data_IF_955750536488
#
_entry.id   IF_955750536488
#
_cell.length_a   1.000
_cell.length_b   1.000
_cell.length_c   1.000
_cell.angle_alpha   90.00
_cell.angle_beta   90.00
_cell.angle_gamma   90.00
#
_symmetry.space_group_name_H-M   'P 1'
#
loop_
_entity.id
_entity.type
_entity.pdbx_description
1 polymer ?
#
# COMPACT_ATOMS: atom_id res chain seq x y z
N UNK A 1 -11.31 -1.65 -9.05
CA UNK A 1 -9.86 -2.23 -8.14
C UNK A 1 -8.50 -2.66 -9.27
N UNK A 2 -7.48 -2.33 -9.51
CA UNK A 2 -6.88 -2.86 -10.12
C UNK A 2 -6.29 -4.39 -10.06
N UNK A 3 -6.10 -5.18 -10.82
CA UNK A 3 -5.48 -6.32 -10.73
C UNK A 3 -4.36 -6.36 -9.71
N UNK A 4 -4.20 -7.96 -8.93
CA UNK A 4 -3.49 -7.95 -8.47
C UNK A 4 -2.54 -8.92 -9.18
N UNK A 5 -1.45 -8.35 -8.39
CA UNK A 5 -0.02 -9.37 -9.33
C UNK A 5 0.16 -10.57 -9.01
N UNK A 6 -0.76 -11.05 -7.69
CA UNK A 6 -0.29 -12.78 -7.54
C UNK A 6 0.73 -12.23 -5.89
N UNK A 7 0.35 -12.82 -5.52
CA UNK A 7 0.89 -13.00 -3.72
C UNK A 7 2.49 -13.46 -3.65
N UNK A 8 2.47 -14.69 -4.81
CA UNK A 8 3.41 -15.15 -5.02
C UNK A 8 4.84 -14.50 -5.67
N UNK A 9 4.46 -13.46 -6.46
CA UNK A 9 5.42 -12.75 -7.17
C UNK A 9 6.40 -11.57 -6.53
N UNK A 10 5.52 -11.17 -5.27
CA UNK A 10 6.33 -10.03 -4.28
C UNK A 10 6.97 -10.49 -3.18
N UNK A 11 6.09 -12.15 -2.70
CA UNK A 11 6.41 -12.52 -1.98
C UNK A 11 7.71 -13.35 -1.37
N UNK A 12 8.48 -13.83 -2.91
CA UNK A 12 9.37 -14.11 -3.46
C UNK A 12 10.52 -12.96 -3.52
N UNK A 13 10.16 -12.00 -3.58
CA UNK A 13 11.16 -10.26 -3.78
C UNK A 13 11.63 -9.72 -2.58
N UNK A 14 12.86 -10.40 -2.26
CA UNK A 14 13.65 -10.17 -0.83
C UNK A 14 13.91 -8.55 -0.63
N UNK A 15 14.33 -7.64 -1.97
CA UNK A 15 14.67 -6.92 -1.87
C UNK A 15 13.46 -5.88 -1.68
N UNK A 16 12.27 -5.96 -1.88
CA UNK A 16 10.76 -5.31 -1.85
C UNK A 16 10.49 -5.90 -0.49
N UNK A 17 10.78 -7.18 0.07
CA UNK A 17 9.83 -7.38 1.42
C UNK A 17 10.76 -6.61 2.70
N UNK A 18 11.92 -6.16 2.05
CA UNK A 18 13.27 -5.40 3.09
C UNK A 18 12.43 -3.79 2.98
N UNK A 19 12.41 -3.10 1.85
CA UNK A 19 12.46 -2.03 1.58
C UNK A 19 10.89 -1.71 2.39
N UNK A 20 9.50 -2.46 1.66
CA UNK A 20 7.91 -2.57 2.20
C UNK A 20 7.74 -2.70 3.78
N UNK A 21 8.80 -3.19 4.47
CA UNK A 21 8.79 -3.46 6.08
C UNK A 21 9.23 -2.14 6.49
N UNK A 22 10.57 -1.50 6.10
CA UNK A 22 11.26 -0.13 6.67
C UNK A 22 9.93 0.89 6.56
N UNK A 23 8.77 0.68 5.41
CA UNK A 23 8.24 1.94 4.92
C UNK A 23 6.74 2.02 5.89
N UNK A 24 6.43 0.38 6.05
CA UNK A 24 4.66 0.46 6.84
C UNK A 24 5.32 0.32 8.20
N UNK A 25 6.18 0.10 8.67
CA UNK A 25 6.65 0.24 10.26
C UNK A 25 6.93 1.70 10.64
N UNK A 26 7.04 2.87 9.72
CA UNK A 26 7.17 3.91 9.83
C UNK A 26 5.38 4.22 9.63
N UNK A 27 4.91 3.92 9.05
CA UNK A 27 2.95 4.40 8.47
C UNK A 27 2.39 3.69 8.86
N UNK A 28 2.06 2.81 9.57
CA UNK A 28 1.34 1.70 10.21
C UNK A 28 -0.03 2.20 10.76
N UNK A 29 -0.27 3.59 11.37
CA UNK A 29 -1.11 4.26 11.39
C UNK A 29 -2.07 4.55 10.76
N UNK A 30 -3.44 4.85 11.75
CA UNK A 30 -4.73 5.42 10.80
C UNK A 30 -4.65 7.02 11.20
N UNK A 31 -4.55 7.41 10.11
CA UNK A 31 -4.79 8.91 10.38
C UNK A 31 -6.31 9.52 9.73
N UNK A 32 -7.64 9.85 10.73
CA UNK A 32 -8.55 9.88 10.66
C UNK A 32 -8.70 11.81 10.93
N UNK A 33 -8.56 13.01 10.00
CA UNK A 33 -8.53 14.11 10.19
C UNK A 33 -9.91 14.77 9.65
N UNK A 34 -10.97 15.36 9.90
CA UNK A 34 -11.62 16.05 8.92
C UNK A 34 -10.78 17.04 8.01
N UNK A 35 -9.90 17.68 8.72
CA UNK A 35 -9.15 18.74 8.18
C UNK A 35 -8.03 18.12 7.20
N UNK A 36 -7.80 16.66 6.87
CA UNK A 36 -6.70 16.05 6.13
C UNK A 36 -7.08 16.54 4.78
N UNK A 37 -6.47 17.03 3.92
CA UNK A 37 -6.74 16.79 2.38
C UNK A 37 -6.74 15.73 1.73
N UNK A 38 -5.74 14.67 2.14
CA UNK A 38 -5.71 13.13 1.45
C UNK A 38 -7.12 12.24 2.00
N UNK A 39 -8.09 12.67 2.71
CA UNK A 39 -9.02 11.80 4.04
C UNK A 39 -8.20 11.19 4.44
N UNK A 40 -9.34 9.74 5.34
CA UNK A 40 -8.54 8.62 5.78
C UNK A 40 -7.40 7.90 5.01
N UNK A 41 -6.48 7.84 5.79
CA UNK A 41 -5.19 7.15 5.47
C UNK A 41 -4.57 6.19 6.40
N UNK A 42 -4.65 4.89 6.05
CA UNK A 42 -4.18 3.70 7.05
C UNK A 42 -2.61 2.79 6.01
N UNK A 43 -1.81 2.67 6.54
CA UNK A 43 -0.20 2.17 5.93
C UNK A 43 0.00 3.47 4.69
N UNK A 44 -0.13 4.76 4.97
CA UNK A 44 0.11 5.78 4.05
C UNK A 44 -0.35 5.69 2.58
N UNK A 45 -1.76 4.74 2.70
CA UNK A 45 -2.84 4.57 1.13
C UNK A 45 -3.62 5.46 1.94
N UNK A 46 -4.15 6.59 1.07
CA UNK A 46 -4.97 7.25 1.74
C UNK A 46 -6.43 7.26 0.72
N UNK A 47 -7.78 7.54 1.43
CA UNK A 47 -9.24 7.49 0.31
C UNK A 47 -8.03 8.32 -0.80
N UNK A 48 -8.09 9.91 -1.07
CA UNK A 48 -8.20 10.35 -2.15
C UNK A 48 -7.34 9.44 -2.73
N UNK A 49 -6.45 9.06 -2.87
CA UNK A 49 -5.48 7.77 -3.18
C UNK A 49 -6.27 6.80 -4.00
N UNK A 50 -6.71 6.31 -3.41
CA UNK A 50 -7.56 4.80 -3.51
C UNK A 50 -9.15 4.87 -3.42
N UNK A 51 -9.87 6.12 -4.19
CA UNK A 51 -11.30 5.93 -3.67
C UNK A 51 -12.03 4.50 -3.66
N UNK A 52 -12.17 4.00 -4.50
CA UNK A 52 -12.40 2.50 -5.13
C UNK A 52 -11.97 1.83 -3.92
N UNK A 53 -11.93 1.58 -2.70
CA UNK A 53 -11.53 1.02 -1.26
C UNK A 53 -12.76 1.46 -0.20
N UNK A 54 -13.33 2.66 -0.71
CA UNK A 54 -14.12 3.46 0.44
C UNK A 54 -13.40 3.32 1.32
N UNK A 55 -14.34 4.22 2.32
CA UNK A 55 -13.25 4.71 4.22
C UNK A 55 -13.16 3.35 4.79
N UNK A 56 -14.16 2.21 4.75
CA UNK A 56 -13.95 1.16 5.22
C UNK A 56 -13.05 0.41 4.74
N UNK A 57 -12.61 0.01 3.40
CA UNK A 57 -11.57 -0.79 2.63
C UNK A 57 -10.18 0.21 3.21
N UNK A 58 -10.20 1.46 3.26
CA UNK A 58 -9.25 2.17 3.84
C UNK A 58 -8.87 1.85 5.81
N UNK A 59 -9.69 1.97 6.45
CA UNK A 59 -9.86 1.19 7.73
C UNK A 59 -9.47 0.23 8.05
N UNK A 60 -9.72 -0.91 7.50
CA UNK A 60 -9.33 -2.43 7.59
C UNK A 60 -8.66 -2.55 6.28
N UNK A 61 -7.80 -1.82 5.82
CA UNK A 61 -6.27 -2.77 5.50
C UNK A 61 -5.81 -3.48 5.97
N UNK A 62 -5.41 -4.61 5.51
CA UNK A 62 -4.43 -5.53 6.04
C UNK A 62 -2.79 -4.97 5.52
N UNK A 63 -1.99 -5.48 6.40
CA UNK A 63 -0.12 -4.91 5.74
C UNK A 63 -0.08 -5.43 4.68
N UNK A 64 -0.96 -6.55 4.12
CA UNK A 64 -0.16 -7.67 3.32
C UNK A 64 -1.24 -7.07 1.60
N UNK A 65 -2.49 -6.13 2.02
CA UNK A 65 -3.21 -5.33 0.75
C UNK A 65 -1.94 -3.89 0.72
N UNK A 66 -1.72 -3.35 2.25
CA UNK A 66 -1.12 -2.32 1.71
C UNK A 66 0.33 -2.93 0.69
N UNK A 67 1.03 -3.36 1.31
CA UNK A 67 2.24 -4.56 0.42
C UNK A 67 2.04 -4.43 -1.53
N UNK A 68 0.87 -5.48 -1.43
CA UNK A 68 0.52 -5.51 -2.83
C UNK A 68 0.33 -4.01 -3.45
N UNK A 69 -0.37 -2.89 -3.05
CA UNK A 69 -0.25 -2.16 -3.53
C UNK A 69 0.48 -1.23 -3.71
N UNK A 70 2.05 -1.11 -2.71
CA UNK A 70 3.26 -1.02 -2.67
C UNK A 70 3.56 -1.54 -4.09
N UNK A 71 3.84 -2.42 -3.94
CA UNK A 71 4.35 -3.09 -5.14
C UNK A 71 4.08 -3.25 -6.24
N UNK A 72 2.71 -3.43 -6.62
CA UNK A 72 1.91 -3.15 -7.83
C UNK A 72 2.42 -1.76 -8.61
N UNK A 73 1.79 -0.68 -7.43
CA UNK A 73 1.75 0.69 -7.91
C UNK A 73 2.96 1.45 -8.09
N UNK A 74 3.93 1.04 -7.55
CA UNK A 74 5.02 1.57 -7.25
C UNK A 74 6.68 0.97 -7.78
N UNK A 75 6.60 -0.37 -7.02
CA UNK A 75 8.23 -1.05 -7.01
C UNK A 75 7.91 -1.68 -8.80
N UNK A 76 6.82 -2.41 -9.20
CA UNK A 76 7.02 -3.19 -9.97
C UNK A 76 6.78 -1.67 -11.19
N UNK A 77 5.74 -1.10 -10.86
CA UNK A 77 5.50 0.09 -12.10
C UNK A 77 6.73 1.00 -12.63
N UNK A 78 7.86 1.29 -11.60
CA UNK A 78 8.88 2.35 -11.52
C UNK A 78 10.02 0.82 -12.11
N UNK A 79 9.76 -0.61 -12.30
CA UNK A 79 11.13 -1.24 -12.34
C UNK A 79 11.84 -1.97 -12.02
N UNK A 80 11.84 -1.73 -10.80
CA UNK A 80 12.83 -2.11 -9.00
C UNK A 80 12.39 -3.64 -9.33
N UNK A 81 11.71 -4.28 -9.62
CA UNK A 81 11.65 -5.63 -9.45
C UNK A 81 12.28 -6.12 -11.00
N UNK A 82 12.68 -5.49 -11.31
CA UNK A 82 14.13 -6.15 -12.63
C UNK A 82 15.48 -5.52 -12.29
N UNK A 83 16.15 -4.98 -11.00
CA UNK A 83 17.34 -4.46 -10.43
C UNK A 83 18.04 -5.51 -9.44
#
# INVERSE_FOLDING_TARGET
MKPSLGHEVWANDEKFLRAVDVVLKHEGGLSEHPSDPGGITHWGISLRSYPELGEEGIRNLTREQAAEIYYRDFYAKYGYARI
#
